data_IF_758619920818
#
_entry.id   IF_758619920818
#
_cell.length_a   1.000
_cell.length_b   1.000
_cell.length_c   1.000
_cell.angle_alpha   90.00
_cell.angle_beta   90.00
_cell.angle_gamma   90.00
#
_symmetry.space_group_name_H-M   'P 1'
#
loop_
_entity.id
_entity.type
_entity.pdbx_description
1 polymer ?
#
# COMPACT_ATOMS: atom_id res chain seq x y z
N UNK A 1 42.23 0.21 -10.70
CA UNK A 1 41.08 0.63 -11.48
C UNK A 1 39.72 -0.23 -11.22
N UNK A 2 39.98 -1.71 -11.15
CA UNK A 2 38.98 -2.46 -11.33
C UNK A 2 37.98 -2.26 -9.79
N UNK A 3 38.89 -2.18 -8.91
CA UNK A 3 38.11 -1.85 -7.75
C UNK A 3 37.37 -0.59 -7.47
N UNK A 4 37.27 0.73 -8.19
CA UNK A 4 36.09 1.34 -8.43
C UNK A 4 35.52 1.53 -9.46
N UNK A 5 35.53 0.51 -10.73
CA UNK A 5 34.58 0.24 -11.62
C UNK A 5 33.34 -0.69 -10.66
N UNK A 6 33.91 -1.50 -9.37
CA UNK A 6 33.08 -1.93 -9.19
C UNK A 6 31.63 -1.81 -7.97
N UNK A 7 32.53 -0.94 -7.46
CA UNK A 7 31.95 0.09 -6.62
C UNK A 7 30.60 0.77 -7.13
N UNK A 8 31.30 1.58 -8.34
CA UNK A 8 30.64 2.27 -9.48
C UNK A 8 29.10 1.52 -9.64
N UNK A 9 29.79 0.62 -10.32
CA UNK A 9 28.21 -0.53 -10.45
C UNK A 9 27.28 -1.05 -9.57
N UNK A 10 27.65 -1.41 -8.44
CA UNK A 10 26.89 -1.50 -7.25
C UNK A 10 26.40 -0.02 -7.06
N UNK A 11 26.30 0.82 -6.89
CA UNK A 11 25.98 2.47 -6.71
C UNK A 11 24.96 2.57 -8.01
N UNK A 12 25.46 2.18 -9.23
CA UNK A 12 24.72 2.57 -10.29
C UNK A 12 23.25 1.64 -10.28
N UNK A 13 23.47 0.03 -9.85
CA UNK A 13 22.10 -0.87 -9.32
C UNK A 13 21.32 -0.53 -8.24
N UNK A 14 21.90 0.50 -7.34
CA UNK A 14 20.73 1.10 -6.40
C UNK A 14 20.16 2.75 -6.90
N UNK A 15 20.61 3.08 -7.96
CA UNK A 15 19.88 4.40 -8.42
C UNK A 15 18.60 4.37 -8.32
N UNK A 16 17.84 3.46 -8.65
CA UNK A 16 16.27 3.06 -8.77
C UNK A 16 15.82 3.15 -7.38
N UNK A 17 16.35 2.22 -6.37
CA UNK A 17 16.49 2.07 -5.07
C UNK A 17 16.38 3.75 -4.40
N UNK A 18 17.26 4.52 -5.12
CA UNK A 18 17.65 5.77 -4.39
C UNK A 18 16.49 6.35 -4.39
N UNK A 19 15.37 6.56 -5.11
CA UNK A 19 14.06 7.26 -5.77
C UNK A 19 13.16 6.99 -4.38
N UNK A 20 13.81 5.76 -3.71
CA UNK A 20 12.37 5.61 -2.21
C UNK A 20 13.45 5.84 -1.12
N UNK A 21 14.87 6.22 -0.49
CA UNK A 21 16.01 7.21 0.08
C UNK A 21 15.04 7.33 1.20
N UNK A 22 13.80 8.21 1.42
CA UNK A 22 13.46 8.53 2.88
C UNK A 22 11.95 7.69 3.20
N UNK A 23 11.91 6.61 2.39
CA UNK A 23 10.48 6.24 2.99
C UNK A 23 10.90 4.96 3.79
N UNK A 24 10.35 4.37 4.81
CA UNK A 24 10.15 3.26 6.13
C UNK A 24 10.00 2.17 5.37
N UNK A 25 11.13 1.05 5.22
CA UNK A 25 10.61 -0.55 5.36
C UNK A 25 10.87 -1.18 6.27
N UNK A 26 10.84 -2.62 6.18
CA UNK A 26 10.82 -3.89 6.71
C UNK A 26 11.20 -4.68 5.86
N UNK A 27 12.88 -5.34 6.67
CA UNK A 27 13.30 -6.15 5.84
C UNK A 27 13.51 -7.32 7.12
N UNK A 28 12.77 -8.31 6.57
CA UNK A 28 12.55 -9.72 7.55
C UNK A 28 14.33 -10.74 6.93
N UNK A 29 15.17 -10.14 6.93
CA UNK A 29 16.44 -10.71 6.89
C UNK A 29 17.51 -10.69 8.11
N UNK A 30 18.07 -11.69 7.75
CA UNK A 30 19.69 -11.61 9.25
C UNK A 30 20.65 -10.75 8.48
N UNK A 31 20.38 -10.76 7.73
CA UNK A 31 21.43 -10.13 6.35
C UNK A 31 21.67 -8.66 6.52
N UNK A 32 20.96 -7.71 7.43
CA UNK A 32 21.13 -6.66 7.81
C UNK A 32 20.94 -6.27 9.46
N UNK A 33 21.67 -5.41 9.59
CA UNK A 33 22.35 -4.87 11.15
C UNK A 33 21.20 -4.42 11.80
N UNK A 34 19.48 -4.09 10.87
CA UNK A 34 18.44 -3.13 11.36
C UNK A 34 17.11 -3.89 10.52
N UNK A 35 16.42 -4.98 11.03
CA UNK A 35 15.11 -5.20 10.09
C UNK A 35 14.27 -3.57 9.70
N UNK A 36 14.35 -2.61 10.40
CA UNK A 36 13.29 -2.10 10.18
C UNK A 36 14.49 -0.63 10.06
N UNK A 37 14.04 0.21 9.03
CA UNK A 37 14.81 1.71 8.49
C UNK A 37 14.22 2.51 7.71
N UNK A 38 14.81 3.21 7.19
CA UNK A 38 14.67 3.81 5.64
C UNK A 38 15.80 3.20 4.66
N UNK A 39 14.70 3.48 3.39
CA UNK A 39 16.04 2.95 2.58
C UNK A 39 17.28 3.25 2.29
N UNK A 40 17.62 4.29 2.38
CA UNK A 40 18.99 5.09 2.49
C UNK A 40 20.10 4.46 3.61
N UNK A 41 19.08 3.79 4.92
CA UNK A 41 20.38 2.97 5.76
C UNK A 41 20.69 1.91 5.05
N UNK A 42 19.67 1.06 4.23
CA UNK A 42 19.93 0.00 3.84
C UNK A 42 20.75 -0.19 2.78
N UNK A 43 20.51 1.04 1.79
CA UNK A 43 21.61 1.03 0.45
C UNK A 43 22.89 1.25 1.08
N UNK A 44 23.33 2.29 2.27
CA UNK A 44 24.60 2.53 2.81
C UNK A 44 25.40 1.26 3.76
N UNK A 45 24.57 0.02 4.33
CA UNK A 45 24.82 -1.22 4.17
C UNK A 45 25.32 -2.06 3.35
N UNK A 46 24.33 -2.04 1.81
CA UNK A 46 24.76 -2.57 0.98
C UNK A 46 26.30 -1.93 0.22
N UNK A 47 26.58 -0.54 0.53
CA UNK A 47 27.98 0.05 0.10
C UNK A 47 28.90 -0.55 0.82
N UNK A 48 28.54 -0.75 2.24
CA UNK A 48 29.46 -0.85 2.88
C UNK A 48 30.13 -2.56 2.60
N UNK A 49 29.28 -3.56 2.64
CA UNK A 49 29.26 -4.81 2.31
C UNK A 49 30.14 -4.72 0.91
N UNK A 50 29.88 -4.56 0.08
CA UNK A 50 30.61 -3.97 -1.65
C UNK A 50 31.83 -3.79 -0.75
N UNK A 51 32.34 -2.48 -0.31
CA UNK A 51 33.57 -2.56 0.27
C UNK A 51 34.73 -3.30 0.89
N UNK A 52 33.91 -4.30 2.11
CA UNK A 52 34.22 -4.94 2.93
C UNK A 52 34.59 -6.10 1.97
N UNK A 53 33.93 -6.72 0.98
CA UNK A 53 34.16 -7.79 0.07
C UNK A 53 35.18 -7.63 -0.92
N UNK A 54 35.48 -6.13 -1.27
CA UNK A 54 36.49 -5.77 -2.00
C UNK A 54 38.35 -5.54 -1.37
N UNK A 55 37.70 -5.41 0.22
CA UNK A 55 38.96 -5.64 0.83
C UNK A 55 39.50 -6.88 1.84
N UNK A 56 38.58 -8.11 1.77
CA UNK A 56 39.26 -9.19 1.89
C UNK A 56 40.53 -9.78 1.26
N UNK A 57 40.75 -10.51 1.52
CA UNK A 57 42.36 -11.57 1.45
C UNK A 57 42.10 -12.70 1.38
N UNK A 58 41.34 -12.91 2.08
CA UNK A 58 40.76 -14.60 2.90
C UNK A 58 39.51 -14.66 1.80
N UNK A 59 39.88 -16.07 0.97
CA UNK A 59 38.62 -16.81 -0.08
C UNK A 59 37.45 -16.93 1.14
N UNK A 60 37.27 -17.62 2.28
CA UNK A 60 36.04 -17.75 2.65
C UNK A 60 35.48 -16.70 3.05
N UNK A 61 36.01 -15.20 3.16
CA UNK A 61 35.00 -14.24 3.90
C UNK A 61 34.39 -13.62 2.48
N UNK A 62 35.55 -13.74 1.20
CA UNK A 62 35.16 -12.82 0.49
C UNK A 62 33.61 -13.47 -0.44
N UNK A 63 34.02 -14.85 -0.48
CA UNK A 63 32.97 -16.01 -0.67
C UNK A 63 31.53 -15.64 0.46
N UNK A 64 31.59 -15.08 1.80
CA UNK A 64 30.86 -15.03 2.61
C UNK A 64 30.03 -13.85 2.77
N UNK A 65 30.86 -12.34 2.11
CA UNK A 65 30.39 -11.22 1.90
C UNK A 65 29.88 -11.15 0.40
N UNK A 66 30.42 -11.90 -0.71
CA UNK A 66 29.37 -12.08 -1.92
C UNK A 66 28.05 -12.30 -1.77
N UNK A 67 28.05 -13.67 -1.04
CA UNK A 67 26.59 -13.91 -1.03
C UNK A 67 25.88 -13.26 -0.35
N UNK A 68 26.16 -12.76 0.84
CA UNK A 68 25.81 -11.62 1.60
C UNK A 68 24.84 -10.27 1.07
N UNK A 69 26.30 -9.48 0.21
CA UNK A 69 25.55 -8.31 -0.62
C UNK A 69 24.53 -8.95 -1.98
N UNK A 70 24.62 -10.36 -2.35
CA UNK A 70 23.57 -10.72 -2.95
C UNK A 70 22.01 -10.58 -2.10
N UNK A 71 21.82 -11.60 -1.38
CA UNK A 71 20.58 -11.64 -0.30
C UNK A 71 20.35 -10.09 0.34
N UNK A 72 21.33 -9.21 0.32
CA UNK A 72 20.67 -8.12 0.61
C UNK A 72 20.30 -7.17 -0.32
N UNK A 73 20.66 -7.27 -1.91
CA UNK A 73 20.04 -6.36 -3.22
C UNK A 73 18.66 -7.35 -3.20
N UNK A 74 18.26 -8.38 -3.01
CA UNK A 74 17.32 -9.46 -3.32
C UNK A 74 16.18 -8.96 -2.29
N UNK A 75 16.77 -8.47 -0.68
CA UNK A 75 15.51 -8.25 0.15
C UNK A 75 15.28 -7.12 -0.03
N UNK A 76 16.08 -5.91 -0.54
CA UNK A 76 15.79 -4.51 -1.00
C UNK A 76 14.92 -4.48 -1.78
N UNK A 77 15.20 -4.68 -2.71
CA UNK A 77 14.31 -5.07 -4.20
C UNK A 77 12.77 -5.20 -3.55
N UNK A 78 12.63 -6.77 -2.98
CA UNK A 78 11.44 -7.09 -2.75
C UNK A 78 10.54 -6.03 -1.44
N UNK A 79 11.62 -5.39 -0.82
CA UNK A 79 11.33 -4.48 0.02
C UNK A 79 10.19 -3.02 -0.58
N UNK A 80 10.76 -2.70 -1.87
CA UNK A 80 10.93 -1.90 -2.50
C UNK A 80 9.82 -2.02 -3.58
N UNK A 81 9.62 -3.15 -4.03
CA UNK A 81 8.37 -3.63 -4.68
C UNK A 81 6.85 -3.71 -3.73
N UNK A 82 7.34 -4.11 -3.15
CA UNK A 82 5.84 -3.57 -1.73
C UNK A 82 5.65 -2.79 -1.22
N UNK A 83 6.64 -1.53 -1.52
CA UNK A 83 5.99 -0.10 -1.48
C UNK A 83 4.97 0.36 -2.96
N UNK A 84 5.83 -0.02 -3.98
CA UNK A 84 5.33 0.03 -5.10
C UNK A 84 3.72 -0.69 -5.17
N UNK A 85 3.70 -1.36 -5.01
CA UNK A 85 2.45 -2.39 -4.88
C UNK A 85 1.62 -1.37 -3.80
N UNK A 86 1.69 -1.36 -2.54
CA UNK A 86 0.85 -0.32 -2.24
C UNK A 86 0.88 1.44 -2.88
N UNK A 87 1.39 1.56 -3.16
CA UNK A 87 0.47 2.74 -4.22
C UNK A 87 0.42 2.62 -4.90
N UNK A 88 0.13 1.71 -5.93
CA UNK A 88 -0.93 1.08 -7.08
C UNK A 88 -1.90 1.10 -6.37
N UNK A 89 -2.67 0.47 -4.95
CA UNK A 89 -3.98 0.32 -4.24
C UNK A 89 -4.25 1.65 -4.11
N UNK A 90 -4.56 2.56 -5.02
CA UNK A 90 -5.33 3.51 -5.40
C UNK A 90 -6.64 3.93 -4.38
N UNK A 91 -6.83 4.42 -3.37
CA UNK A 91 -8.00 4.22 -1.90
C UNK A 91 -8.94 5.42 -2.85
N UNK A 92 -10.76 4.47 -2.95
CA UNK A 92 -11.64 5.27 -3.16
C UNK A 92 -11.45 6.70 -2.35
N UNK A 93 -11.42 7.61 -3.19
CA UNK A 93 -12.09 9.34 -2.39
C UNK A 93 -13.11 9.61 -3.02
N UNK A 94 -14.25 10.12 -1.80
CA UNK A 94 -15.50 10.88 -2.32
C UNK A 94 -15.32 11.82 -1.55
N UNK A 95 -15.65 13.02 -2.13
CA UNK A 95 -15.95 14.18 -1.51
C UNK A 95 -17.31 14.27 -0.57
N UNK A 96 -17.95 13.16 -0.20
CA UNK A 96 -19.19 12.83 0.91
C UNK A 96 -18.58 12.58 1.69
N UNK A 97 -19.18 13.97 2.83
CA UNK A 97 -18.57 13.63 4.20
C UNK A 97 -20.56 13.35 4.86
N UNK A 98 -20.58 12.37 5.62
CA UNK A 98 -21.45 11.62 6.43
C UNK A 98 -21.71 13.00 7.70
N UNK A 99 -22.83 13.62 7.80
CA UNK A 99 -23.50 14.37 8.96
C UNK A 99 -23.13 13.39 10.21
N UNK A 100 -22.66 14.00 11.06
CA UNK A 100 -21.94 13.51 12.77
C UNK A 100 -23.32 13.62 13.51
N UNK A 101 -24.26 14.27 12.39
CA UNK A 101 -25.48 14.21 14.25
C UNK A 101 -27.03 14.31 12.89
N UNK A 102 -26.96 12.98 12.13
CA UNK A 102 -27.86 12.86 10.84
C UNK A 102 -29.46 12.60 11.96
N UNK A 103 -28.92 12.21 13.30
CA UNK A 103 -30.48 12.03 14.04
C UNK A 103 -31.03 13.22 14.47
N UNK A 104 -30.27 14.55 14.66
CA UNK A 104 -30.80 15.46 15.14
C UNK A 104 -31.38 16.20 14.08
N UNK A 105 -30.88 16.23 13.05
CA UNK A 105 -31.50 16.61 11.74
C UNK A 105 -33.36 16.98 11.29
N UNK A 106 -33.34 17.24 10.80
CA UNK A 106 -35.33 17.37 10.79
C UNK A 106 -35.32 15.92 9.82
N UNK A 107 -36.64 15.46 9.25
CA UNK A 107 -36.80 14.79 8.65
C UNK A 107 -36.48 14.90 7.15
N UNK A 108 -36.90 15.80 6.33
CA UNK A 108 -36.11 16.13 5.02
C UNK A 108 -35.04 16.55 5.02
N UNK A 109 -34.34 16.81 5.91
CA UNK A 109 -32.72 17.04 5.74
C UNK A 109 -32.01 15.95 6.15
N UNK A 110 -32.57 14.89 7.23
CA UNK A 110 -31.74 13.22 7.27
C UNK A 110 -32.45 12.63 6.02
N UNK A 111 -33.42 13.08 5.39
CA UNK A 111 -33.59 12.19 4.16
C UNK A 111 -32.74 12.56 2.91
N UNK A 112 -32.28 13.82 2.91
CA UNK A 112 -31.38 14.48 1.84
C UNK A 112 -29.89 13.81 2.24
N UNK A 113 -30.02 13.77 3.39
CA UNK A 113 -28.25 12.96 3.68
C UNK A 113 -28.28 11.55 3.40
N UNK A 114 -29.26 11.11 3.53
CA UNK A 114 -28.90 9.86 3.39
C UNK A 114 -29.35 9.44 1.82
N UNK A 115 -29.61 10.00 0.77
CA UNK A 115 -29.97 9.87 -0.21
C UNK A 115 -28.25 10.57 -0.82
N UNK A 116 -27.87 11.70 -0.23
CA UNK A 116 -26.23 11.92 -0.72
C UNK A 116 -25.57 10.59 -0.35
N UNK A 117 -25.75 10.12 0.69
CA UNK A 117 -25.03 9.02 1.41
C UNK A 117 -25.11 7.29 0.33
N UNK A 118 -26.12 7.11 -0.26
CA UNK A 118 -26.42 6.45 -1.24
C UNK A 118 -25.88 6.88 -2.44
N UNK A 119 -25.95 7.91 -2.97
CA UNK A 119 -24.98 8.29 -4.00
C UNK A 119 -23.18 7.86 -3.81
N UNK A 120 -23.10 8.39 -2.70
CA UNK A 120 -21.30 8.12 -2.50
C UNK A 120 -20.88 6.37 -2.51
N UNK A 121 -22.27 5.82 -1.64
CA UNK A 121 -22.16 4.12 -1.75
C UNK A 121 -22.12 3.61 -3.46
N UNK A 122 -22.92 4.14 -3.85
CA UNK A 122 -22.83 3.65 -5.37
C UNK A 122 -21.46 4.13 -6.26
N UNK A 123 -20.74 5.35 -6.27
CA UNK A 123 -20.21 5.68 -6.74
C UNK A 123 -18.38 4.64 -6.31
N UNK A 124 -18.62 4.58 -4.90
CA UNK A 124 -17.75 3.51 -4.38
C UNK A 124 -18.09 1.91 -4.32
N UNK A 125 -19.43 1.66 -5.12
CA UNK A 125 -19.49 0.34 -5.71
C UNK A 125 -18.72 0.18 -6.68
N UNK A 126 -19.09 1.00 -7.72
CA UNK A 126 -18.60 1.20 -9.15
C UNK A 126 -17.02 0.98 -8.97
N UNK A 127 -16.67 1.84 -8.72
CA UNK A 127 -15.14 1.88 -8.27
C UNK A 127 -14.48 0.33 -8.25
N UNK A 128 -14.85 -0.34 -6.65
CA UNK A 128 -14.32 -1.66 -5.99
C UNK A 128 -14.82 -2.33 -7.50
N UNK A 129 -16.04 -2.56 -8.17
CA UNK A 129 -16.15 -3.32 -9.24
C UNK A 129 -15.41 -3.30 -10.62
N UNK A 130 -14.86 -2.51 -10.68
CA UNK A 130 -13.84 -1.76 -11.69
C UNK A 130 -12.06 -2.57 -11.05
N UNK A 131 -12.33 -1.93 -10.14
CA UNK A 131 -10.75 -2.40 -9.22
C UNK A 131 -10.86 -4.21 -9.37
N UNK A 132 -12.03 -4.33 -8.82
CA UNK A 132 -11.79 -6.19 -9.07
C UNK A 132 -12.07 -7.14 -10.08
N UNK A 133 -12.67 -5.97 -11.42
CA UNK A 133 -12.44 -7.05 -12.93
C UNK A 133 -11.18 -6.68 -13.10
N UNK A 134 -10.35 -5.47 -12.77
CA UNK A 134 -8.91 -5.37 -13.24
C UNK A 134 -7.67 -5.71 -12.54
N UNK A 135 -8.48 -6.85 -11.24
CA UNK A 135 -7.15 -7.58 -10.23
C UNK A 135 -6.74 -9.01 -10.96
N UNK A 136 -5.78 -9.07 -11.08
CA UNK A 136 -5.22 -10.27 -11.33
C UNK A 136 -4.51 -11.59 -10.12
N UNK A 137 -4.00 -10.57 -8.98
CA UNK A 137 -4.02 -11.28 -7.70
C UNK A 137 -5.15 -11.50 -7.13
N UNK A 138 -5.37 -12.43 -6.83
CA UNK A 138 -6.57 -13.50 -6.17
C UNK A 138 -6.31 -12.96 -4.41
N UNK A 139 -5.36 -12.83 -3.71
CA UNK A 139 -5.37 -12.52 -2.50
C UNK A 139 -6.06 -10.66 -2.47
N UNK A 140 -5.91 -10.27 -3.29
CA UNK A 140 -6.31 -8.67 -3.36
C UNK A 140 -7.85 -8.94 -3.69
N UNK A 141 -7.82 -9.68 -5.12
CA UNK A 141 -9.02 -9.78 -5.34
C UNK A 141 -10.14 -10.04 -4.25
N UNK A 142 -10.22 -11.19 -3.29
CA UNK A 142 -10.88 -11.86 -2.31
C UNK A 142 -10.66 -10.70 -1.42
N UNK A 143 -10.11 -9.56 -1.06
CA UNK A 143 -10.09 -8.54 -0.21
C UNK A 143 -11.05 -7.53 -0.77
N UNK A 144 -11.25 -7.35 -2.01
CA UNK A 144 -11.78 -6.46 -3.16
C UNK A 144 -13.39 -7.18 -2.83
N UNK A 145 -13.90 -8.27 -2.99
CA UNK A 145 -15.03 -8.99 -2.91
C UNK A 145 -15.96 -8.75 -1.71
N UNK A 146 -14.66 -8.94 -0.66
CA UNK A 146 -15.23 -8.25 0.92
C UNK A 146 -15.61 -7.05 0.85
N UNK A 147 -15.32 -6.30 0.59
CA UNK A 147 -15.53 -4.72 0.43
C UNK A 147 -16.58 -4.55 -0.76
N UNK A 148 -17.15 -4.92 -1.41
CA UNK A 148 -18.11 -5.17 -2.23
C UNK A 148 -19.23 -5.73 -1.57
N UNK A 149 -18.95 -6.64 -0.46
CA UNK A 149 -20.48 -7.39 0.06
C UNK A 149 -20.25 -6.33 1.31
N UNK A 150 -19.71 -5.37 1.48
CA UNK A 150 -19.73 -4.80 2.71
C UNK A 150 -20.35 -3.56 2.40
N UNK A 151 -20.43 -3.05 0.84
CA UNK A 151 -20.86 -1.75 0.56
C UNK A 151 -22.05 -1.62 0.21
N UNK A 152 -22.57 -3.06 -0.11
CA UNK A 152 -23.90 -3.82 -0.79
C UNK A 152 -24.65 -3.71 0.31
N UNK A 153 -24.22 -4.24 1.34
CA UNK A 153 -24.88 -4.51 2.66
C UNK A 153 -25.04 -3.09 3.55
N UNK A 154 -24.09 -1.59 3.47
CA UNK A 154 -24.12 -0.85 3.97
C UNK A 154 -25.15 0.21 2.70
N UNK A 155 -25.00 -0.16 1.64
CA UNK A 155 -26.46 0.92 0.44
C UNK A 155 -27.79 0.35 0.74
N UNK A 156 -28.33 -1.76 1.22
CA UNK A 156 -29.26 -2.19 1.52
C UNK A 156 -30.21 -0.85 2.70
N UNK A 157 -29.22 -0.91 4.01
CA UNK A 157 -29.54 -0.38 5.54
C UNK A 157 -29.95 1.35 4.82
N UNK A 158 -28.80 1.77 3.83
CA UNK A 158 -29.28 3.30 3.24
C UNK A 158 -30.58 3.40 2.98
N UNK A 159 -30.93 2.15 1.71
CA UNK A 159 -32.49 2.15 0.83
C UNK A 159 -33.63 2.06 2.00
N UNK A 160 -33.17 1.17 3.02
CA UNK A 160 -34.39 0.97 3.68
C UNK A 160 -34.69 2.38 4.59
N UNK A 161 -33.82 3.21 5.35
CA UNK A 161 -33.32 3.80 5.82
C UNK A 161 -34.69 5.18 5.19
N UNK A 162 -33.90 5.02 3.60
CA UNK A 162 -34.81 6.21 2.90
C UNK A 162 -36.04 5.68 3.13
N UNK A 163 -36.81 4.48 2.89
CA UNK A 163 -37.98 4.12 2.32
C UNK A 163 -38.85 4.29 3.95
N UNK A 164 -38.45 3.89 4.61
CA UNK A 164 -38.69 4.13 6.25
C UNK A 164 -38.80 5.65 6.09
N UNK A 165 -38.25 6.78 6.19
CA UNK A 165 -38.30 8.11 6.48
C UNK A 165 -39.13 8.59 5.72
N UNK A 166 -39.52 8.32 4.39
CA UNK A 166 -40.06 8.38 3.41
C UNK A 166 -41.70 8.18 3.76
N UNK A 167 -41.75 6.46 4.06
CA UNK A 167 -43.16 6.87 5.06
C UNK A 167 -43.87 7.67 5.84
N UNK A 168 -42.69 7.50 6.61
CA UNK A 168 -43.49 8.59 7.87
C UNK A 168 -43.46 9.84 7.41
N UNK A 169 -43.00 10.46 6.21
CA UNK A 169 -43.39 11.88 5.83
C UNK A 169 -44.60 11.69 5.39
N UNK A 170 -45.20 10.73 4.75
CA UNK A 170 -46.48 10.48 4.10
C UNK A 170 -47.35 10.46 4.82
N UNK A 171 -47.23 9.82 5.91
CA UNK A 171 -48.31 9.43 6.81
C UNK A 171 -48.40 10.58 7.68
N UNK A 172 -47.51 11.72 8.09
CA UNK A 172 -47.78 13.13 9.12
C UNK A 172 -48.34 14.23 8.64
#
# INVERSE_FOLDING_TARGET
>A
MQKYIFLAQIKQNLTESSSFSEQKITINSSFFPKQSGLVSFFINEIEKTAEQLLNQKDIEYSEFYAEKLIKQFDALNSAINKIQEKKNVAQFQSSFQFASNIHTLSPNKRLQEYRKALRALNEKMSWLMEKNYNQENEILKQELQNQIIETEYRKKKCTQAIEDLEQELLFK
#
